data_IF_924337578259
#
_entry.id   IF_924337578259
#
_cell.length_a   1.000
_cell.length_b   1.000
_cell.length_c   1.000
_cell.angle_alpha   90.00
_cell.angle_beta   90.00
_cell.angle_gamma   90.00
#
_symmetry.space_group_name_H-M   'P 1'
#
loop_
_entity.id
_entity.type
_entity.pdbx_description
1 polymer ?
#
# COMPACT_ATOMS: atom_id res chain seq x y z
N UNK A 1 -9.60 -34.50 35.15
CA UNK A 1 -9.11 -34.26 34.15
C UNK A 1 -9.71 -33.64 32.82
N UNK A 2 -9.35 -32.58 32.98
CA UNK A 2 -9.58 -31.34 31.82
C UNK A 2 -8.69 -31.79 30.66
N UNK A 3 -9.58 -32.18 29.24
CA UNK A 3 -8.47 -31.95 28.08
C UNK A 3 -8.35 -30.57 27.89
N UNK A 4 -7.79 -29.86 27.30
CA UNK A 4 -7.67 -28.23 26.95
C UNK A 4 -7.46 -28.85 25.47
N UNK A 5 -9.24 -28.54 24.39
CA UNK A 5 -9.20 -28.67 23.22
C UNK A 5 -8.71 -27.32 23.04
N UNK A 6 -7.31 -26.94 22.36
CA UNK A 6 -7.32 -25.63 21.98
C UNK A 6 -7.50 -26.04 20.47
N UNK A 7 -8.82 -25.52 19.89
CA UNK A 7 -9.47 -25.31 18.77
C UNK A 7 -8.86 -24.12 18.16
N UNK A 8 -7.65 -24.85 17.04
CA UNK A 8 -6.94 -23.45 16.33
C UNK A 8 -7.75 -22.99 15.30
N UNK A 9 -8.86 -21.58 15.39
CA UNK A 9 -9.36 -21.79 13.93
C UNK A 9 -8.33 -21.01 12.84
N UNK A 10 -8.07 -21.98 12.11
CA UNK A 10 -7.31 -21.30 10.65
C UNK A 10 -8.44 -21.08 9.99
N UNK A 11 -8.49 -19.41 9.60
CA UNK A 11 -8.53 -18.84 8.65
C UNK A 11 -8.25 -19.28 7.17
N UNK A 12 -8.66 -18.87 6.36
CA UNK A 12 -8.14 -19.79 5.09
C UNK A 12 -8.49 -18.33 4.03
N UNK A 13 -7.47 -17.82 3.22
CA UNK A 13 -7.26 -16.69 2.04
C UNK A 13 -7.32 -17.59 0.91
N UNK A 14 -8.73 -17.45 0.32
CA UNK A 14 -8.57 -18.00 -0.85
C UNK A 14 -7.75 -17.02 -2.27
N UNK A 15 -6.67 -16.82 -2.46
CA UNK A 15 -6.08 -16.10 -3.36
C UNK A 15 -6.73 -16.98 -4.99
N UNK A 16 -7.19 -15.99 -5.23
CA UNK A 16 -8.14 -16.29 -7.08
C UNK A 16 -6.96 -16.01 -8.05
N UNK A 17 -5.89 -16.94 -8.34
CA UNK A 17 -4.91 -16.31 -9.24
C UNK A 17 -5.28 -17.20 -10.78
N UNK A 18 -6.35 -16.13 -11.36
CA UNK A 18 -6.77 -16.67 -12.52
C UNK A 18 -5.54 -16.78 -13.87
N UNK A 19 -5.00 -17.84 -13.78
CA UNK A 19 -4.27 -18.44 -14.98
C UNK A 19 -4.25 -20.04 -15.39
N UNK A 20 -4.72 -19.83 -17.07
CA UNK A 20 -4.99 -20.93 -17.16
C UNK A 20 -4.11 -21.91 -16.68
N UNK A 21 -4.26 -22.91 -17.16
CA UNK A 21 -3.45 -24.51 -17.22
C UNK A 21 -2.42 -24.77 -16.84
N UNK A 22 -2.65 -25.49 -16.05
CA UNK A 22 -1.53 -26.71 -15.63
C UNK A 22 -1.94 -27.42 -14.04
N UNK A 23 -2.49 -28.38 -13.87
CA UNK A 23 -2.70 -29.23 -12.82
C UNK A 23 -1.80 -29.95 -12.27
N UNK A 24 -1.21 -28.97 -11.02
CA UNK A 24 -0.42 -29.28 -9.29
C UNK A 24 -1.71 -29.11 -8.54
N UNK A 25 -1.40 -30.42 -7.70
CA UNK A 25 -2.40 -30.07 -6.81
C UNK A 25 -1.90 -28.66 -5.63
N UNK A 26 -2.55 -28.22 -5.33
CA UNK A 26 -2.22 -26.85 -4.85
C UNK A 26 -2.03 -27.40 -3.47
N UNK A 27 -0.72 -27.22 -3.27
CA UNK A 27 -0.19 -27.26 -1.65
C UNK A 27 -1.39 -26.18 -0.73
N UNK A 28 -1.69 -26.12 0.37
CA UNK A 28 -2.68 -25.17 0.92
C UNK A 28 -1.77 -24.18 1.38
N UNK A 29 -1.79 -23.07 1.02
CA UNK A 29 -0.99 -21.54 1.35
C UNK A 29 -1.18 -21.51 2.48
N UNK A 30 -0.32 -21.58 3.73
CA UNK A 30 -0.87 -21.20 5.32
C UNK A 30 -1.50 -20.02 4.77
N UNK A 31 -2.54 -19.98 5.49
CA UNK A 31 -3.21 -18.46 5.43
C UNK A 31 -2.45 -17.87 6.63
N UNK A 32 -1.99 -16.14 6.26
CA UNK A 32 -1.37 -15.57 6.48
C UNK A 32 -2.03 -14.62 8.01
N UNK A 33 -1.48 -15.39 9.19
CA UNK A 33 -1.54 -14.19 10.40
C UNK A 33 -2.23 -12.62 10.32
N UNK A 34 -2.96 -12.14 11.34
CA UNK A 34 -3.36 -10.66 11.28
C UNK A 34 -1.84 -10.20 11.27
N UNK A 35 -0.78 -10.54 12.25
CA UNK A 35 -0.04 -10.10 12.60
C UNK A 35 0.62 -9.60 11.44
N UNK A 36 0.85 -10.34 10.62
CA UNK A 36 1.81 -11.02 9.37
C UNK A 36 1.31 -9.51 8.16
N UNK A 37 -0.04 -10.00 7.96
CA UNK A 37 -0.68 -8.96 7.02
C UNK A 37 -0.16 -7.51 7.39
N UNK A 38 -0.23 -7.45 8.60
CA UNK A 38 -0.16 -5.47 9.13
C UNK A 38 1.26 -5.72 9.26
N UNK A 39 2.36 -6.28 9.10
CA UNK A 39 3.35 -6.40 9.14
C UNK A 39 4.14 -5.91 7.18
N UNK A 40 3.18 -6.36 7.00
CA UNK A 40 3.47 -6.81 5.27
C UNK A 40 3.12 -4.78 4.65
N UNK A 41 2.02 -4.87 5.28
CA UNK A 41 1.30 -3.24 4.89
C UNK A 41 2.35 -2.24 5.50
N UNK A 42 2.97 -2.10 6.73
CA UNK A 42 3.29 -1.47 7.31
C UNK A 42 4.72 -1.67 6.39
N UNK A 43 5.13 -2.17 5.76
CA UNK A 43 6.43 -2.43 5.42
C UNK A 43 6.53 -1.73 4.11
N UNK A 44 5.85 -2.44 3.18
CA UNK A 44 5.35 -2.16 1.77
C UNK A 44 4.98 -1.00 1.37
N UNK A 45 4.36 0.19 2.34
CA UNK A 45 3.16 0.95 2.00
C UNK A 45 4.73 2.44 2.60
N UNK A 46 5.63 1.83 3.54
CA UNK A 46 6.19 2.45 4.78
C UNK A 46 5.24 3.41 5.37
N UNK A 47 4.22 2.68 5.87
CA UNK A 47 3.26 3.64 7.14
C UNK A 47 3.25 2.88 8.38
N UNK A 48 3.20 4.07 8.93
CA UNK A 48 3.08 3.98 10.81
C UNK A 48 1.69 3.34 10.54
N UNK A 49 1.26 1.97 12.20
CA UNK A 49 0.36 1.77 12.21
C UNK A 49 -0.85 2.29 12.64
N UNK A 50 -1.08 3.93 12.90
CA UNK A 50 -2.02 4.96 12.41
C UNK A 50 -2.37 5.06 10.62
N UNK A 51 -1.62 4.80 10.14
CA UNK A 51 -1.74 5.05 8.41
C UNK A 51 -2.42 3.32 8.24
N UNK A 52 -1.55 2.70 8.57
CA UNK A 52 -1.99 1.23 8.12
C UNK A 52 -3.97 1.00 8.62
N UNK A 53 -3.99 1.69 9.91
CA UNK A 53 -5.46 0.86 10.32
C UNK A 53 -6.23 1.57 9.65
N UNK A 54 -5.84 3.20 9.29
CA UNK A 54 -7.03 3.94 8.46
C UNK A 54 -7.12 3.27 6.73
N UNK A 55 -6.12 2.67 6.40
CA UNK A 55 -6.65 1.97 4.80
C UNK A 55 -7.16 0.60 5.63
N UNK A 56 -6.84 -0.06 6.51
CA UNK A 56 -7.87 -1.15 6.91
C UNK A 56 -9.44 -1.14 6.92
N UNK A 57 -9.39 0.48 7.41
CA UNK A 57 -11.00 0.81 8.16
C UNK A 57 -10.92 0.39 9.29
N UNK A 58 -10.45 -0.08 10.55
CA UNK A 58 -10.27 -0.01 11.56
C UNK A 58 -9.68 0.79 12.63
N UNK A 59 -10.38 1.06 13.85
CA UNK A 59 -9.47 2.12 14.81
C UNK A 59 -8.06 2.02 15.21
N UNK A 60 -7.05 2.66 15.45
CA UNK A 60 -6.11 2.46 16.12
C UNK A 60 -5.67 1.28 17.18
N UNK A 61 -6.37 1.76 17.95
CA UNK A 61 -6.83 0.34 19.64
C UNK A 61 -6.89 -0.52 18.65
N UNK A 62 -8.26 -0.96 17.90
CA UNK A 62 -8.38 -2.35 17.19
C UNK A 62 -7.01 -2.95 16.59
N UNK A 63 -6.74 -2.38 15.61
CA UNK A 63 -5.25 -2.79 15.24
C UNK A 63 -4.17 -2.83 15.97
N UNK A 64 -4.17 -2.28 17.28
CA UNK A 64 -2.96 -2.58 17.98
C UNK A 64 -3.73 -3.51 18.77
N UNK A 65 -4.72 -4.36 19.18
CA UNK A 65 -5.25 -5.27 19.58
C UNK A 65 -5.10 -6.33 19.08
N UNK A 66 -5.11 -6.36 17.52
CA UNK A 66 -5.42 -7.55 16.59
C UNK A 66 -4.08 -7.75 16.69
N UNK A 67 -3.11 -7.52 16.88
CA UNK A 67 -1.84 -7.21 16.63
C UNK A 67 -1.31 -8.62 17.90
N UNK A 68 -1.62 -8.44 19.00
CA UNK A 68 -1.03 -8.51 20.29
C UNK A 68 -2.46 -10.07 20.82
N UNK A 69 -2.47 -10.61 19.77
CA UNK A 69 -3.53 -12.25 19.92
C UNK A 69 -5.14 -11.88 20.25
N UNK A 70 -5.82 -10.93 20.15
CA UNK A 70 -7.62 -10.53 19.89
C UNK A 70 -7.71 -11.17 18.80
N UNK A 71 -8.43 -12.52 18.70
CA UNK A 71 -9.39 -12.97 17.59
C UNK A 71 -9.86 -11.52 17.14
N UNK A 72 -9.88 -11.38 15.39
CA UNK A 72 -10.96 -10.04 14.89
C UNK A 72 -12.10 -11.15 14.51
N UNK A 73 -12.87 -10.81 14.61
CA UNK A 73 -14.40 -11.40 13.96
C UNK A 73 -13.84 -11.22 12.62
N UNK A 74 -15.18 -11.96 11.73
CA UNK A 74 -14.71 -12.65 10.33
C UNK A 74 -14.53 -11.44 9.15
N UNK A 75 -15.40 -10.42 9.62
CA UNK A 75 -15.88 -8.99 9.12
C UNK A 75 -14.09 -8.42 8.72
N UNK A 76 -13.86 -8.23 10.19
CA UNK A 76 -12.44 -7.62 10.11
C UNK A 76 -11.39 -8.55 9.51
N UNK A 77 -11.49 -9.69 9.55
CA UNK A 77 -10.81 -10.33 8.60
C UNK A 77 -10.45 -10.07 7.27
N UNK A 78 -11.64 -10.02 6.96
CA UNK A 78 -11.76 -9.91 5.27
C UNK A 78 -11.45 -8.34 4.91
N UNK A 79 -11.62 -7.56 5.83
CA UNK A 79 -10.95 -6.07 5.62
C UNK A 79 -9.23 -5.93 5.88
N UNK A 80 -9.06 -7.20 6.67
CA UNK A 80 -7.00 -7.44 6.48
C UNK A 80 -6.79 -7.76 4.81
N UNK A 81 -7.63 -9.14 4.66
CA UNK A 81 -7.23 -9.64 3.53
C UNK A 81 -7.61 -8.64 2.35
N UNK A 82 -8.72 -7.83 2.31
CA UNK A 82 -8.97 -7.04 1.07
C UNK A 82 -7.91 -6.02 1.16
N UNK A 83 -7.66 -5.42 2.21
CA UNK A 83 -6.31 -4.28 2.08
C UNK A 83 -4.54 -4.71 2.01
N UNK A 84 -4.59 -6.03 2.12
CA UNK A 84 -2.87 -7.08 1.68
C UNK A 84 -3.12 -7.33 0.17
N UNK A 85 -4.82 -7.85 -0.57
CA UNK A 85 -4.62 -7.70 -1.42
C UNK A 85 -4.41 -6.52 -2.26
N UNK A 86 -5.00 -5.63 -2.49
CA UNK A 86 -4.62 -4.46 -2.96
C UNK A 86 -3.23 -3.63 -2.95
N UNK A 87 -2.72 -4.01 -1.78
CA UNK A 87 -1.25 -3.54 -1.84
C UNK A 87 -0.52 -4.63 -2.39
N UNK A 88 -0.64 -5.99 -2.62
CA UNK A 88 0.06 -6.74 -3.22
C UNK A 88 -0.10 -6.04 -4.72
N UNK A 89 -1.29 -6.21 -5.35
CA UNK A 89 -1.61 -6.01 -6.53
C UNK A 89 -1.10 -4.53 -7.19
N UNK A 90 -1.11 -3.57 -6.18
CA UNK A 90 -0.40 -2.11 -6.81
C UNK A 90 1.53 -2.77 -6.65
N UNK A 91 1.69 -3.17 -5.78
CA UNK A 91 3.18 -3.33 -5.04
C UNK A 91 3.56 -4.21 -6.84
N UNK A 92 2.99 -5.21 -7.36
CA UNK A 92 3.39 -6.49 -8.37
C UNK A 92 2.91 -5.45 -9.77
N UNK A 93 2.00 -4.35 -9.96
CA UNK A 93 1.61 -4.00 -11.33
C UNK A 93 2.56 -2.16 -11.24
N UNK A 94 2.30 -1.71 -10.29
CA UNK A 94 2.78 0.15 -10.05
C UNK A 94 3.65 -0.01 -8.76
N UNK A 95 4.75 -0.29 -8.91
CA UNK A 95 5.60 -0.36 -7.86
C UNK A 95 6.08 1.38 -7.72
N UNK A 96 6.40 1.29 -8.52
CA UNK A 96 6.64 3.52 -8.52
C UNK A 96 5.99 4.05 -8.27
N UNK A 97 4.55 3.64 -8.18
CA UNK A 97 3.61 3.97 -7.42
C UNK A 97 3.31 4.23 -5.92
N UNK A 98 3.70 3.72 -5.61
CA UNK A 98 4.41 3.10 -3.87
C UNK A 98 5.42 4.00 -3.31
N UNK A 99 6.65 3.85 -4.47
CA UNK A 99 7.65 4.92 -3.91
C UNK A 99 7.48 6.59 -3.89
N UNK A 100 6.06 6.81 -5.02
CA UNK A 100 5.89 8.03 -5.09
C UNK A 100 4.53 8.84 -4.37
N UNK A 101 4.11 7.62 -3.38
CA UNK A 101 2.86 7.54 -2.75
C UNK A 101 2.33 8.64 -2.16
N UNK A 102 3.50 9.81 -1.46
CA UNK A 102 3.55 11.09 -0.74
C UNK A 102 3.89 12.32 -1.62
N UNK A 103 3.86 12.20 -3.04
CA UNK A 103 4.66 13.07 -3.54
C UNK A 103 3.50 13.73 -4.93
N UNK A 104 3.16 12.26 -5.76
CA UNK A 104 2.58 12.71 -7.08
C UNK A 104 0.91 12.99 -6.32
N UNK A 105 0.33 14.23 -6.81
CA UNK A 105 -0.94 14.39 -6.58
C UNK A 105 -1.75 13.66 -7.53
N UNK A 106 -3.30 13.12 -7.61
CA UNK A 106 -4.25 13.02 -8.02
C UNK A 106 -5.53 13.19 -7.93
N UNK A 107 -6.15 14.42 -8.43
CA UNK A 107 -7.40 14.90 -8.45
C UNK A 107 -7.32 15.57 -6.67
N UNK A 108 -6.04 16.52 -6.93
CA UNK A 108 -6.06 17.03 -5.34
C UNK A 108 -5.20 16.42 -4.36
N UNK A 109 -4.95 14.83 -4.63
CA UNK A 109 -4.59 14.42 -2.84
C UNK A 109 -3.29 13.15 -3.51
N UNK A 110 -2.71 13.20 -2.58
CA UNK A 110 -1.78 12.08 -2.77
C UNK A 110 -2.15 10.71 -2.84
N UNK A 111 -1.60 9.35 -3.25
CA UNK A 111 -2.09 8.12 -3.54
C UNK A 111 -2.32 7.56 -1.77
N UNK A 112 -1.61 8.13 -0.86
CA UNK A 112 -1.74 8.50 0.33
C UNK A 112 -2.90 8.51 1.39
N UNK A 113 -3.12 9.52 1.37
CA UNK A 113 -4.43 10.38 1.34
C UNK A 113 -5.68 9.53 0.78
N UNK A 114 -5.84 8.90 -0.19
CA UNK A 114 -6.37 7.87 -0.92
C UNK A 114 -6.78 6.70 0.13
N UNK A 115 -5.67 6.13 0.18
CA UNK A 115 -5.78 4.79 0.98
C UNK A 115 -5.64 5.22 2.83
N UNK A 116 -5.81 5.93 3.11
CA UNK A 116 -6.21 6.27 4.13
C UNK A 116 -7.75 7.30 4.24
N UNK A 117 -8.92 7.41 3.34
CA UNK A 117 -9.43 7.80 3.22
C UNK A 117 -11.07 6.73 3.46
N UNK A 118 -11.66 6.33 4.79
CA UNK A 118 -12.16 5.60 4.74
C UNK A 118 -13.62 5.40 3.51
N UNK A 119 -13.68 5.56 2.42
CA UNK A 119 -15.15 5.20 1.70
C UNK A 119 -14.06 4.91 0.27
N UNK A 120 -13.11 4.46 -0.06
CA UNK A 120 -12.26 4.61 -1.48
C UNK A 120 -12.61 2.61 -1.83
N UNK A 121 -13.09 2.23 -2.89
CA UNK A 121 -13.04 0.83 -3.04
C UNK A 121 -11.61 0.55 -3.37
N UNK A 122 -11.51 -0.42 -3.30
CA UNK A 122 -9.82 -1.19 -3.48
C UNK A 122 -9.53 -1.39 -5.32
N UNK A 123 -10.88 -1.42 -6.03
CA UNK A 123 -10.70 -1.37 -7.32
C UNK A 123 -10.07 0.17 -7.47
N UNK A 124 -11.03 0.93 -7.22
CA UNK A 124 -10.56 2.58 -7.52
C UNK A 124 -8.83 3.01 -6.91
N UNK A 125 -8.85 2.34 -5.60
CA UNK A 125 -7.16 2.42 -5.78
C UNK A 125 -5.99 1.93 -6.22
N UNK A 126 -6.17 0.84 -6.77
CA UNK A 126 -5.37 0.31 -8.32
C UNK A 126 -5.54 1.22 -8.86
N UNK A 127 -6.66 1.65 -9.77
CA UNK A 127 -6.90 2.61 -10.93
C UNK A 127 -6.01 4.30 -10.45
N UNK A 128 -5.97 4.43 -9.31
CA UNK A 128 -5.43 5.78 -9.05
C UNK A 128 -4.13 5.61 -9.15
N UNK A 129 -3.48 4.48 -8.07
CA UNK A 129 -2.15 3.90 -8.27
C UNK A 129 -1.47 3.48 -9.82
N UNK A 130 -2.37 3.24 -10.97
CA UNK A 130 -2.63 3.17 -12.37
C UNK A 130 -1.61 4.86 -12.74
N UNK A 131 -2.53 5.69 -12.63
CA UNK A 131 -2.29 6.86 -13.15
C UNK A 131 -0.74 7.98 -12.26
N UNK A 132 -1.25 7.49 -11.14
CA UNK A 132 0.66 7.83 -10.28
C UNK A 132 1.56 7.38 -11.11
N UNK A 133 1.29 6.04 -11.30
CA UNK A 133 2.48 5.46 -12.05
C UNK A 133 2.72 6.34 -13.38
N UNK A 134 2.22 6.21 -14.21
CA UNK A 134 1.91 6.91 -15.62
C UNK A 134 2.38 8.22 -15.18
N UNK A 135 2.19 9.27 -14.31
CA UNK A 135 2.68 10.43 -14.09
C UNK A 135 4.14 10.38 -13.94
N UNK A 136 4.55 9.29 -13.28
CA UNK A 136 5.82 9.26 -12.79
C UNK A 136 6.99 9.22 -14.05
N UNK A 137 6.40 7.85 -14.66
CA UNK A 137 6.78 7.93 -15.99
C UNK A 137 7.09 8.48 -17.10
N UNK A 138 5.68 9.67 -17.31
CA UNK A 138 5.98 10.87 -18.46
C UNK A 138 6.71 12.33 -17.61
N UNK A 139 7.11 11.96 -16.30
CA UNK A 139 8.31 12.75 -15.43
C UNK A 139 9.24 12.34 -16.25
N UNK A 140 9.70 11.29 -15.94
CA UNK A 140 11.03 10.73 -16.30
C UNK A 140 11.52 10.83 -17.57
N UNK A 141 10.67 11.08 -18.26
CA UNK A 141 10.98 11.70 -20.33
C UNK A 141 11.11 12.48 -19.93
N UNK A 142 10.97 13.35 -19.04
CA UNK A 142 11.22 15.17 -19.73
C UNK A 142 12.78 15.13 -19.12
N UNK A 143 13.28 15.41 -20.67
CA UNK A 143 14.57 15.74 -20.47
C UNK A 143 14.51 17.28 -19.60
N UNK A 144 15.56 17.03 -18.51
CA UNK A 144 15.92 18.37 -17.80
C UNK A 144 16.50 19.34 -18.49
N UNK A 145 14.96 20.44 -18.92
CA UNK A 145 14.89 21.74 -19.22
C UNK A 145 16.46 22.79 -19.46
N UNK A 146 17.70 22.92 -20.21
CA UNK A 146 18.80 23.16 -19.86
C UNK A 146 18.11 24.88 -19.70
N UNK A 147 18.79 24.85 -18.37
CA UNK A 147 18.87 26.13 -17.97
C UNK A 147 19.20 27.09 -18.41
N UNK A 148 18.37 28.47 -19.66
CA UNK A 148 18.87 29.04 -20.13
C UNK A 148 20.14 29.90 -19.98
N UNK A 149 21.24 30.35 -20.78
CA UNK A 149 22.24 30.84 -20.44
C UNK A 149 21.94 32.42 -19.11
N UNK A 150 20.98 33.01 -19.98
CA UNK A 150 20.09 34.04 -18.98
C UNK A 150 19.67 34.00 -17.63
N UNK A 151 19.07 32.60 -17.43
CA UNK A 151 18.69 32.42 -16.38
C UNK A 151 20.20 32.08 -14.74
N UNK A 152 21.25 31.33 -15.91
CA UNK A 152 22.48 30.94 -14.93
C UNK A 152 23.54 32.23 -14.55
N UNK A 153 23.27 33.38 -15.25
CA UNK A 153 24.14 34.29 -15.38
C UNK A 153 22.97 35.68 -14.13
N UNK A 154 22.22 35.40 -14.15
CA UNK A 154 20.87 36.03 -13.21
C UNK A 154 21.58 35.05 -11.70
N UNK A 155 22.17 34.31 -11.35
CA UNK A 155 22.27 33.32 -10.46
C UNK A 155 23.49 33.55 -10.19
N UNK A 156 24.82 33.56 -10.63
CA UNK A 156 26.08 34.21 -10.75
C UNK A 156 25.81 35.57 -10.18
N UNK A 157 25.11 36.76 -10.62
CA UNK A 157 25.03 37.87 -10.16
C UNK A 157 24.73 38.47 -8.99
N UNK A 158 23.76 37.20 -8.38
CA UNK A 158 22.76 37.53 -7.22
C UNK A 158 24.39 36.93 -6.11
N UNK A 159 24.85 35.57 -6.79
CA UNK A 159 25.97 34.85 -5.64
C UNK A 159 27.02 36.10 -5.26
N UNK A 160 27.12 36.71 -6.52
CA UNK A 160 28.18 38.03 -6.05
C UNK A 160 28.11 39.18 -5.31
N UNK A 161 26.83 39.65 -4.96
CA UNK A 161 26.42 40.62 -4.27
C UNK A 161 26.22 40.16 -2.79
N UNK A 162 26.34 38.81 -2.20
CA UNK A 162 26.54 38.43 -1.11
C UNK A 162 27.83 38.27 -0.42
N UNK A 163 28.82 37.95 -1.65
CA UNK A 163 30.26 37.77 -1.35
C UNK A 163 31.11 39.10 -0.80
#
# INVERSE_FOLDING_TARGET
>A
RGDDIHTKHRVYVFVVNQTKDLEQPAQPQEALSISEIQKHIESVLNFNSTQAAKMVGVSRATYYNHRNESQPSEGIVRLYNSAYETVNRISALYPDALQSIKRVLVNGKTLLSWMTTNKIDNEELVELAKVVHEKVQGQTHLEPKAISRETQDKRKLMNSRYA
#
